data_IF_831961155351
#
_entry.id   IF_831961155351
#
_cell.length_a   1.000
_cell.length_b   1.000
_cell.length_c   1.000
_cell.angle_alpha   90.00
_cell.angle_beta   90.00
_cell.angle_gamma   90.00
#
_symmetry.space_group_name_H-M   'P 1'
#
loop_
_entity.id
_entity.type
_entity.pdbx_description
1 polymer ?
#
# COMPACT_ATOMS: atom_id res chain seq x y z
N UNK A 1 -1.00 -9.28 17.06
CA UNK A 1 -2.75 -8.91 16.85
C UNK A 1 -3.13 -8.19 16.10
N UNK A 2 -3.21 -9.37 14.96
CA UNK A 2 -3.35 -9.10 13.87
C UNK A 2 -5.01 -7.85 13.99
N UNK A 3 -4.87 -6.73 13.90
CA UNK A 3 -6.06 -5.79 13.51
C UNK A 3 -7.05 -6.24 12.29
N UNK A 4 -8.03 -6.68 12.06
CA UNK A 4 -8.76 -7.07 10.56
C UNK A 4 -9.71 -6.23 10.70
N UNK A 5 -9.39 -4.90 9.68
CA UNK A 5 -10.44 -4.37 9.31
C UNK A 5 -11.48 -4.50 8.19
N UNK A 6 -12.65 -4.94 8.29
CA UNK A 6 -13.87 -5.49 7.17
C UNK A 6 -13.71 -4.04 6.48
N UNK A 7 -13.64 -3.90 5.09
CA UNK A 7 -13.69 -2.88 4.08
C UNK A 7 -15.18 -3.29 3.50
N UNK A 8 -15.70 -2.35 2.66
CA UNK A 8 -17.06 -2.84 1.69
C UNK A 8 -15.76 -3.36 0.33
N UNK A 9 -16.42 -4.16 -0.62
CA UNK A 9 -16.01 -4.86 -1.68
C UNK A 9 -15.91 -3.94 -2.21
N UNK A 10 -16.36 -2.69 -2.83
CA UNK A 10 -15.63 -1.84 -3.81
C UNK A 10 -14.48 -1.16 -3.27
N UNK A 11 -14.20 -0.58 -2.01
CA UNK A 11 -12.97 -0.35 -1.52
C UNK A 11 -11.80 -1.12 -1.22
N UNK A 12 -11.88 -2.64 -1.41
CA UNK A 12 -11.01 -3.55 -1.13
C UNK A 12 -10.53 -3.55 -2.68
N UNK A 13 -11.48 -3.56 -3.58
CA UNK A 13 -11.48 -3.75 -5.23
C UNK A 13 -10.39 -2.63 -5.71
N UNK A 14 -10.43 -1.34 -5.21
CA UNK A 14 -9.80 -0.16 -6.00
C UNK A 14 -8.64 -0.37 -4.80
N UNK A 15 -7.94 -0.59 -3.70
CA UNK A 15 -7.09 -0.71 -2.96
C UNK A 15 -6.20 -1.86 -3.80
N UNK A 16 -7.07 -2.89 -4.20
CA UNK A 16 -6.25 -4.18 -5.17
C UNK A 16 -5.81 -3.24 -6.43
N UNK A 17 -6.61 -2.61 -6.67
CA UNK A 17 -5.59 -1.85 -8.22
C UNK A 17 -4.61 -0.84 -7.91
N UNK A 18 -4.56 -0.15 -6.86
CA UNK A 18 -3.78 0.61 -6.49
C UNK A 18 -2.37 -0.05 -6.22
N UNK A 19 -2.23 -1.18 -5.27
CA UNK A 19 -1.21 -2.16 -5.62
C UNK A 19 -0.83 -2.24 -6.52
N UNK A 20 -1.84 -2.75 -7.04
CA UNK A 20 -1.48 -3.26 -8.84
C UNK A 20 -0.72 -2.21 -9.57
N UNK A 21 -1.12 -0.96 -9.91
CA UNK A 21 -0.62 0.38 -9.83
C UNK A 21 0.70 0.23 -9.58
N UNK A 22 0.70 0.55 -8.42
CA UNK A 22 2.07 1.17 -7.24
C UNK A 22 3.56 -0.98 -8.06
N UNK A 23 3.18 -1.85 -7.88
CA UNK A 23 3.50 -2.94 -8.35
C UNK A 23 3.98 -3.01 -9.89
N UNK A 24 3.77 -2.37 -11.12
CA UNK A 24 3.60 -1.75 -12.09
C UNK A 24 4.95 -0.65 -12.35
N UNK A 25 4.30 0.19 -11.22
CA UNK A 25 5.51 1.45 -11.13
C UNK A 25 6.89 1.09 -10.98
N UNK A 26 6.71 -0.01 -10.01
CA UNK A 26 7.79 -0.39 -8.65
C UNK A 26 8.56 -1.56 -9.57
N UNK A 27 8.12 -2.08 -10.19
CA UNK A 27 8.69 -3.71 -10.68
C UNK A 27 8.73 -4.62 -9.27
N UNK A 28 7.98 -4.56 -8.48
CA UNK A 28 8.72 -5.78 -7.30
C UNK A 28 6.66 -6.18 -6.75
N UNK A 29 6.51 -6.98 -5.95
CA UNK A 29 5.39 -7.32 -5.21
C UNK A 29 4.91 -5.96 -4.49
N UNK A 30 3.74 -5.64 -4.81
CA UNK A 30 3.18 -4.75 -3.60
C UNK A 30 1.88 -5.23 -3.06
N UNK A 31 1.55 -5.44 -1.43
CA UNK A 31 0.21 -5.79 -1.11
C UNK A 31 -0.65 -4.48 -0.76
N UNK A 32 -2.27 -5.20 -0.32
CA UNK A 32 -3.41 -4.67 -0.45
C UNK A 32 -2.55 -3.55 0.77
N UNK A 33 -2.02 -3.95 1.96
CA UNK A 33 -1.83 -3.30 2.97
C UNK A 33 -0.41 -2.31 2.57
N UNK A 34 0.55 -2.67 1.88
CA UNK A 34 1.52 -1.19 1.06
C UNK A 34 0.31 -0.04 1.10
N UNK A 35 -0.73 -0.58 -0.09
CA UNK A 35 -1.24 0.21 -0.62
C UNK A 35 -2.20 1.45 0.77
N UNK A 36 -2.67 0.58 1.54
CA UNK A 36 -3.22 1.41 2.42
C UNK A 36 -2.01 2.03 3.15
N UNK A 37 -1.36 1.44 3.55
CA UNK A 37 -0.22 2.40 4.24
C UNK A 37 0.32 3.34 3.43
N UNK A 38 0.37 3.56 2.21
CA UNK A 38 0.32 4.42 1.13
C UNK A 38 -0.46 5.55 1.32
N UNK A 39 -1.33 4.83 1.42
CA UNK A 39 -2.78 6.07 1.80
C UNK A 39 -2.59 7.03 2.81
N UNK A 40 -2.28 6.23 3.83
CA UNK A 40 -2.12 6.65 5.46
C UNK A 40 -0.72 7.57 5.06
N UNK A 41 0.22 7.10 4.77
CA UNK A 41 1.56 8.25 4.73
C UNK A 41 1.38 9.36 3.62
N UNK A 42 0.70 9.36 2.53
CA UNK A 42 0.36 10.28 2.09
C UNK A 42 -0.37 11.51 2.61
N UNK A 43 -1.21 11.11 3.28
CA UNK A 43 -2.49 11.96 4.55
C UNK A 43 -1.49 12.65 5.10
N UNK A 44 -0.49 11.92 5.89
CA UNK A 44 -0.17 12.49 7.54
C UNK A 44 1.41 12.78 6.45
N UNK A 45 1.67 13.27 5.28
CA UNK A 45 2.82 13.91 5.17
C UNK A 45 3.66 12.88 4.73
N UNK A 46 4.16 11.84 5.45
CA UNK A 46 5.28 10.98 5.84
C UNK A 46 5.37 9.99 4.12
N UNK A 47 5.14 10.29 2.86
CA UNK A 47 5.15 9.66 1.73
C UNK A 47 6.95 8.82 1.63
N UNK A 48 7.79 10.27 2.12
CA UNK A 48 8.94 9.93 1.78
C UNK A 48 9.37 8.70 2.75
N UNK A 49 9.54 8.45 3.84
CA UNK A 49 9.42 7.48 4.65
C UNK A 49 9.16 6.26 4.41
N UNK A 50 7.76 6.40 3.95
CA UNK A 50 6.87 4.83 3.04
C UNK A 50 7.69 4.80 2.01
N UNK A 51 8.35 5.35 0.88
CA UNK A 51 9.07 4.77 0.24
C UNK A 51 10.64 4.43 0.28
N UNK A 52 11.20 4.73 1.49
CA UNK A 52 11.89 4.14 2.16
C UNK A 52 12.27 3.06 2.29
N UNK A 53 11.19 2.79 3.21
CA UNK A 53 10.66 1.63 4.12
C UNK A 53 9.83 0.09 2.79
N UNK A 54 9.51 0.52 2.22
CA UNK A 54 9.18 -0.04 1.19
C UNK A 54 10.05 -0.79 0.00
N UNK A 55 11.02 -0.02 -0.42
CA UNK A 55 12.27 -0.60 -0.89
C UNK A 55 13.17 -1.61 -0.08
N UNK A 56 12.85 -1.37 1.09
CA UNK A 56 13.60 -2.43 1.91
C UNK A 56 12.64 -3.51 1.78
N UNK A 57 11.72 -4.13 1.69
CA UNK A 57 10.79 -5.01 1.51
C UNK A 57 10.96 -5.66 0.16
N UNK A 58 12.39 -4.53 -0.78
CA UNK A 58 12.21 -5.91 -2.28
C UNK A 58 13.01 -7.05 -1.90
N UNK A 59 13.82 -7.36 -0.75
CA UNK A 59 14.95 -8.46 -0.28
C UNK A 59 14.08 -9.02 -0.20
#
# INVERSE_FOLDING_TARGET
MDKVIRVREKTYRNLAVLAGTMQAEHGFFVSVDDAVSFLLAKNSGKLRDFKKNLRKNKA
#
